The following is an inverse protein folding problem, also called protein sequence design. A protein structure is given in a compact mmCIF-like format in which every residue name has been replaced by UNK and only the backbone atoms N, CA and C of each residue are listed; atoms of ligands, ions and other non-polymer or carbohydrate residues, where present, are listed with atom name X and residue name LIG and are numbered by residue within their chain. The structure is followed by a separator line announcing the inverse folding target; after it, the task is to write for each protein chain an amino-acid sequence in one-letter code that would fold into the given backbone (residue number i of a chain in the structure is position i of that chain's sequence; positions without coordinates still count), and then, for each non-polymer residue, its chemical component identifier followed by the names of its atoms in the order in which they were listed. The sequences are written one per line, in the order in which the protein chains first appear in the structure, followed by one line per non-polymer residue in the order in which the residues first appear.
data_IF_888740077781
#
_entry.id   IF_888740077781
#
_cell.length_a   1.000
_cell.length_b   1.000
_cell.length_c   1.000
_cell.angle_alpha   90.00
_cell.angle_beta   90.00
_cell.angle_gamma   90.00
#
_symmetry.space_group_name_H-M   'P 1'
#
loop_
_entity.id
_entity.type
_entity.pdbx_description
1 polymer ?
#
# COMPACT_ATOMS: atom_id res chain seq x y z
N UNK A 1 15.97 -31.63 3.74
CA UNK A 1 15.17 -32.49 4.47
C UNK A 1 14.95 -31.54 5.30
N UNK A 2 13.68 -30.59 5.74
CA UNK A 2 12.90 -30.31 6.88
C UNK A 2 13.47 -30.60 8.03
N UNK A 3 14.51 -29.98 9.04
CA UNK A 3 14.22 -30.66 10.31
C UNK A 3 13.09 -30.22 11.25
N UNK A 4 12.44 -31.25 11.19
CA UNK A 4 10.53 -30.60 12.47
C UNK A 4 11.08 -30.76 13.93
N UNK A 5 11.29 -29.72 13.93
CA UNK A 5 11.04 -29.14 15.70
C UNK A 5 10.03 -30.21 15.91
N UNK A 6 10.20 -31.06 17.16
CA UNK A 6 8.96 -31.98 17.28
C UNK A 6 8.99 -31.38 19.38
N UNK A 7 8.06 -30.53 19.24
CA UNK A 7 7.98 -30.57 21.02
C UNK A 7 7.25 -31.50 22.00
N UNK A 8 7.73 -31.92 22.42
CA UNK A 8 6.91 -33.43 23.41
C UNK A 8 6.95 -32.77 24.64
N UNK A 9 5.27 -32.39 24.81
CA UNK A 9 4.81 -32.29 26.22
C UNK A 9 4.51 -33.62 26.86
N UNK A 10 5.31 -33.88 27.97
CA UNK A 10 4.91 -34.65 29.23
C UNK A 10 4.17 -34.31 30.09
N UNK A 11 2.82 -34.51 30.57
CA UNK A 11 2.43 -33.78 31.49
C UNK A 11 2.38 -34.85 32.68
N UNK A 12 2.55 -34.02 33.63
CA UNK A 12 2.96 -34.75 34.93
C UNK A 12 0.92 -34.71 35.33
N UNK A 13 1.01 -35.74 36.13
CA UNK A 13 -0.57 -35.75 36.78
C UNK A 13 -1.30 -34.87 37.52
N UNK A 14 0.25 -33.93 37.99
CA UNK A 14 -0.34 -32.52 38.57
C UNK A 14 -0.37 -31.39 37.97
N UNK A 15 -0.15 -31.01 36.13
CA UNK A 15 -0.10 -30.11 35.69
C UNK A 15 0.69 -29.13 35.92
N UNK A 16 2.09 -29.50 36.45
CA UNK A 16 3.17 -28.72 36.10
C UNK A 16 4.15 -29.19 34.89
N UNK A 17 4.03 -28.30 34.23
CA UNK A 17 5.13 -28.26 33.12
C UNK A 17 6.22 -27.52 33.02
N UNK A 18 7.40 -28.53 33.25
CA UNK A 18 8.68 -28.44 33.93
C UNK A 18 9.61 -28.12 31.89
N UNK A 19 10.14 -27.37 32.00
CA UNK A 19 10.68 -27.36 30.86
C UNK A 19 12.84 -27.73 31.08
N UNK A 20 12.91 -28.28 30.47
CA UNK A 20 14.22 -29.01 30.50
C UNK A 20 15.51 -27.93 30.74
N UNK A 21 16.17 -28.14 31.44
CA UNK A 21 17.35 -27.11 32.53
C UNK A 21 18.59 -27.11 31.19
N UNK A 22 18.32 -27.22 29.81
CA UNK A 22 19.55 -26.50 28.66
C UNK A 22 19.54 -25.66 27.92
N UNK A 23 18.38 -24.87 28.46
CA UNK A 23 18.30 -23.31 27.63
C UNK A 23 19.20 -22.13 28.37
N UNK A 24 19.40 -22.43 30.09
CA UNK A 24 20.10 -21.35 31.01
C UNK A 24 20.68 -20.52 30.48
N UNK A 25 21.69 -21.33 29.95
CA UNK A 25 23.66 -20.56 30.01
C UNK A 25 22.74 -19.29 28.32
N UNK A 26 22.72 -20.22 27.71
CA UNK A 26 22.61 -18.88 26.41
C UNK A 26 21.72 -17.69 26.23
N UNK A 27 20.42 -18.39 27.32
CA UNK A 27 19.50 -17.28 28.05
C UNK A 27 19.88 -16.07 28.53
N UNK A 28 20.86 -16.62 29.51
CA UNK A 28 21.64 -15.51 30.22
C UNK A 28 22.46 -14.71 29.93
N UNK A 29 23.08 -15.11 28.83
CA UNK A 29 24.39 -14.31 28.22
C UNK A 29 23.62 -13.22 27.02
N UNK A 30 22.16 -14.32 26.40
CA UNK A 30 21.39 -12.80 26.10
C UNK A 30 20.82 -11.59 26.49
N UNK A 31 20.46 -12.30 27.23
CA UNK A 31 19.67 -11.23 28.59
C UNK A 31 20.31 -9.84 28.80
N UNK A 32 21.92 -10.40 28.92
CA UNK A 32 22.55 -9.36 29.11
C UNK A 32 22.98 -8.08 27.84
N UNK A 33 23.21 -8.89 27.13
CA UNK A 33 22.63 -7.76 25.96
C UNK A 33 21.57 -7.01 25.45
N UNK A 34 20.53 -7.60 25.70
CA UNK A 34 19.25 -7.23 25.21
C UNK A 34 18.75 -6.02 26.54
N UNK A 35 19.19 -6.59 27.57
CA UNK A 35 19.30 -4.97 28.73
C UNK A 35 20.09 -4.20 28.46
N UNK A 36 21.09 -4.23 27.74
CA UNK A 36 22.38 -3.02 27.40
C UNK A 36 21.55 -2.42 25.82
N UNK A 37 21.09 -3.29 24.95
CA UNK A 37 20.23 -2.84 23.80
C UNK A 37 18.76 -1.60 24.21
N UNK A 38 18.76 -2.28 25.25
CA UNK A 38 17.33 -1.79 25.91
C UNK A 38 17.48 -0.22 26.93
N UNK A 39 18.77 -0.38 27.97
CA UNK A 39 18.90 0.89 28.07
C UNK A 39 19.79 1.99 27.40
N UNK A 40 19.97 1.00 25.67
CA UNK A 40 20.51 2.62 25.00
C UNK A 40 19.15 3.21 23.66
N UNK A 41 17.94 2.23 24.38
CA UNK A 41 16.69 2.68 23.66
C UNK A 41 16.08 3.81 24.15
N UNK A 42 15.97 4.73 25.16
CA UNK A 42 15.23 5.54 25.71
C UNK A 42 14.69 6.62 25.06
N UNK A 43 13.30 7.26 24.97
CA UNK A 43 12.49 8.67 24.76
C UNK A 43 12.15 9.07 23.39
N UNK A 44 12.11 8.09 22.32
CA UNK A 44 11.13 8.13 21.07
C UNK A 44 10.16 7.61 20.72
N UNK A 45 9.47 5.97 21.14
CA UNK A 45 8.86 5.45 20.63
C UNK A 45 7.80 4.32 21.78
N UNK A 46 6.71 5.48 22.55
CA UNK A 46 6.33 4.63 23.62
C UNK A 46 4.80 4.34 23.40
N UNK A 47 4.14 4.79 22.17
CA UNK A 47 2.76 3.96 21.72
C UNK A 47 2.65 2.57 21.05
N UNK A 48 4.07 2.75 20.18
CA UNK A 48 3.98 1.20 19.64
C UNK A 48 4.52 0.04 20.44
N UNK A 49 5.43 0.32 21.22
CA UNK A 49 5.71 -0.55 22.14
C UNK A 49 5.03 -1.38 23.40
N UNK A 50 4.36 -0.72 23.86
CA UNK A 50 3.18 -0.53 24.72
C UNK A 50 1.96 -2.27 24.23
N UNK A 51 1.72 -2.23 23.19
CA UNK A 51 1.22 -3.36 22.47
C UNK A 51 2.19 -4.47 22.36
N UNK A 52 3.39 -4.24 22.04
CA UNK A 52 4.18 -5.36 21.89
C UNK A 52 4.83 -5.64 23.08
N UNK A 53 4.63 -5.18 23.99
CA UNK A 53 4.90 -5.46 25.80
C UNK A 53 4.34 -6.04 26.37
N UNK A 54 2.93 -6.31 25.96
CA UNK A 54 1.66 -6.68 26.51
C UNK A 54 2.04 -8.03 26.17
N UNK A 55 2.39 -8.60 24.85
CA UNK A 55 2.69 -9.69 24.59
C UNK A 55 3.68 -10.73 24.77
N UNK A 56 4.72 -9.99 25.73
CA UNK A 56 5.73 -10.17 25.95
C UNK A 56 5.78 -11.39 26.94
N UNK A 57 4.88 -11.23 27.98
CA UNK A 57 4.50 -11.71 29.33
C UNK A 57 4.82 -13.56 29.30
N UNK A 58 4.82 -14.14 27.93
CA UNK A 58 4.76 -15.38 27.79
C UNK A 58 5.76 -15.64 26.69
N UNK A 59 7.73 -16.22 26.90
CA UNK A 59 7.71 -16.87 25.73
C UNK A 59 8.24 -16.23 25.04
N UNK A 60 8.91 -15.00 24.30
CA UNK A 60 9.56 -14.67 22.91
C UNK A 60 10.84 -15.06 23.00
N UNK A 61 11.37 -15.92 21.97
CA UNK A 61 12.24 -16.52 22.37
C UNK A 61 13.25 -15.26 21.26
N UNK A 62 14.45 -15.33 21.19
CA UNK A 62 15.37 -14.38 20.35
C UNK A 62 15.41 -14.54 19.05
N UNK A 63 14.52 -15.52 18.75
CA UNK A 63 14.19 -15.71 16.92
C UNK A 63 13.35 -14.73 16.88
N UNK A 64 11.84 -14.56 17.52
CA UNK A 64 10.73 -14.18 17.08
C UNK A 64 11.36 -12.51 17.38
N UNK A 65 12.26 -12.40 18.22
CA UNK A 65 12.55 -10.79 18.40
C UNK A 65 13.15 -10.47 17.74
N UNK A 66 14.34 -11.18 16.77
CA UNK A 66 15.19 -11.19 15.37
C UNK A 66 14.35 -10.76 14.22
N UNK A 67 13.34 -11.69 14.10
CA UNK A 67 12.23 -11.72 13.13
C UNK A 67 11.39 -10.38 13.27
N UNK A 68 10.92 -10.21 14.18
CA UNK A 68 9.99 -8.83 14.39
C UNK A 68 10.52 -7.32 13.92
N UNK A 69 12.63 -7.51 14.56
CA UNK A 69 13.14 -6.43 14.44
C UNK A 69 13.42 -6.50 12.94
N UNK A 70 13.82 -7.55 12.36
CA UNK A 70 13.86 -7.48 10.84
C UNK A 70 13.25 -7.13 9.72
N UNK A 71 11.65 -7.80 10.26
CA UNK A 71 10.46 -7.26 8.96
C UNK A 71 9.95 -6.05 9.65
N UNK A 72 10.53 -5.11 11.08
CA UNK A 72 9.75 -3.80 10.75
C UNK A 72 11.12 -2.99 10.39
N UNK A 73 12.10 -3.20 10.44
CA UNK A 73 13.43 -2.37 10.12
C UNK A 73 13.16 -2.68 8.30
N UNK A 74 12.53 -3.50 7.76
CA UNK A 74 12.42 -3.87 6.65
C UNK A 74 10.90 -3.07 6.02
N UNK A 75 10.03 -2.92 6.43
CA UNK A 75 9.28 -2.47 6.41
C UNK A 75 9.21 -0.86 6.73
N UNK A 76 9.55 -0.62 7.68
CA UNK A 76 10.50 0.94 7.61
C UNK A 76 11.26 1.39 6.90
N UNK A 77 12.11 0.75 6.30
CA UNK A 77 12.92 0.88 5.22
C UNK A 77 12.29 1.37 3.88
N UNK A 78 11.57 0.15 3.38
CA UNK A 78 10.32 0.16 2.23
C UNK A 78 9.32 1.66 2.05
N UNK A 79 8.91 1.76 3.40
CA UNK A 79 8.17 3.09 3.80
C UNK A 79 8.79 3.83 3.40
N UNK A 80 10.01 4.49 4.08
CA UNK A 80 10.99 5.45 3.81
C UNK A 80 11.37 5.78 2.24
N UNK A 81 11.79 4.64 1.48
CA UNK A 81 12.24 4.59 0.02
C UNK A 81 10.92 5.34 -0.58
N UNK A 82 9.30 4.42 -0.53
CA UNK A 82 8.17 5.34 -1.40
C UNK A 82 7.93 6.75 -0.37
N UNK A 83 8.40 6.57 0.59
CA UNK A 83 7.97 8.18 0.65
C UNK A 83 8.73 9.02 0.21
N UNK A 84 9.92 8.83 0.40
CA UNK A 84 11.23 9.50 -0.63
C UNK A 84 10.73 10.13 -2.03
N UNK A 85 9.90 8.51 -2.66
CA UNK A 85 9.60 8.52 -4.05
C UNK A 85 8.04 9.69 -4.00
N UNK A 86 7.80 9.13 -3.19
CA UNK A 86 6.29 10.31 -2.70
C UNK A 86 6.53 11.95 -2.89
N UNK A 87 7.44 12.26 -1.89
CA UNK A 87 7.82 13.24 -2.30
C UNK A 87 8.37 14.43 -2.96
N UNK A 88 9.28 13.31 -4.03
CA UNK A 88 9.49 13.54 -5.46
C UNK A 88 8.60 14.06 -6.58
N UNK A 89 7.65 12.99 -6.29
CA UNK A 89 6.21 12.98 -7.23
C UNK A 89 5.33 14.45 -6.75
N UNK A 90 5.10 14.75 -5.97
CA UNK A 90 4.07 15.19 -5.30
C UNK A 90 5.48 16.90 -5.16
N UNK A 91 6.32 17.06 -5.36
CA UNK A 91 7.11 18.12 -5.11
C UNK A 91 6.27 19.38 -5.66
N UNK A 92 6.29 20.15 -4.24
CA UNK A 92 5.51 21.40 -4.42
C UNK A 92 3.56 20.96 -3.85
N UNK A 93 2.82 20.19 -4.00
CA UNK A 93 1.97 19.91 -3.22
C UNK A 93 2.06 18.38 -2.44
N UNK A 94 2.88 18.39 -1.43
CA UNK A 94 3.41 17.28 -0.36
C UNK A 94 2.19 17.38 0.33
N UNK A 95 2.05 18.22 0.77
CA UNK A 95 0.85 18.52 2.29
C UNK A 95 -0.72 17.75 1.47
N UNK A 96 -0.71 18.23 0.37
CA UNK A 96 -2.55 18.14 -0.38
C UNK A 96 -2.24 16.37 -0.76
N UNK A 97 -0.91 15.53 -0.87
CA UNK A 97 -0.69 14.90 -1.43
C UNK A 97 -0.63 13.84 0.15
N UNK A 98 -0.37 14.17 0.93
CA UNK A 98 0.10 13.25 2.26
C UNK A 98 -1.56 12.85 2.94
N UNK A 99 -2.27 14.69 2.73
CA UNK A 99 -3.69 14.43 3.39
C UNK A 99 -4.75 13.50 2.25
N UNK A 100 -4.49 13.15 1.01
CA UNK A 100 -4.44 12.34 0.52
C UNK A 100 -4.84 10.62 0.64
N UNK A 101 -3.16 10.15 1.08
CA UNK A 101 -2.69 9.12 1.21
C UNK A 101 -3.45 8.84 2.53
N UNK A 102 -3.57 9.88 3.38
CA UNK A 102 -4.03 9.73 4.54
C UNK A 102 -5.28 9.45 4.38
N UNK A 103 -6.24 10.06 4.16
CA UNK A 103 -7.67 9.21 3.66
C UNK A 103 -7.65 7.91 2.85
N UNK A 104 -6.95 7.42 2.51
CA UNK A 104 -6.69 6.07 1.74
C UNK A 104 -6.40 5.52 2.82
N UNK A 105 -5.62 5.85 3.60
CA UNK A 105 -5.45 4.76 4.58
C UNK A 105 -6.72 4.54 5.66
N UNK A 106 -6.90 5.85 6.60
CA UNK A 106 -8.67 5.87 6.84
C UNK A 106 -10.30 5.25 6.08
N UNK A 107 -10.25 5.27 5.39
CA UNK A 107 -11.35 5.05 4.69
C UNK A 107 -11.45 3.83 3.76
N UNK A 108 -9.65 3.28 3.09
CA UNK A 108 -9.85 1.98 2.21
C UNK A 108 -9.04 0.84 3.11
N UNK A 109 -8.27 1.24 4.32
CA UNK A 109 -7.68 0.57 5.15
C UNK A 109 -6.29 0.41 4.15
N UNK A 110 -5.58 0.54 3.59
CA UNK A 110 -4.65 0.56 2.40
C UNK A 110 -3.31 1.00 3.97
N UNK A 111 -2.29 0.10 3.78
CA UNK A 111 -1.61 0.21 4.84
C UNK A 111 -0.80 2.09 4.08
N UNK A 112 0.04 3.04 5.01
CA UNK A 112 0.61 3.35 4.33
C UNK A 112 1.53 3.37 2.70
N UNK A 113 2.20 2.70 3.34
CA UNK A 113 2.70 2.24 2.22
C UNK A 113 2.56 2.46 0.93
N UNK A 114 0.88 1.36 0.55
CA UNK A 114 0.44 1.37 -0.32
C UNK A 114 -0.30 2.40 -0.80
N UNK A 115 -0.81 3.36 0.05
CA UNK A 115 -1.72 4.78 -0.22
C UNK A 115 -0.46 5.90 -1.14
N UNK A 116 0.64 5.20 -0.38
CA UNK A 116 1.45 6.50 -1.21
C UNK A 116 2.52 5.77 -2.32
N UNK A 117 2.61 4.64 -2.93
CA UNK A 117 2.67 3.88 -3.63
C UNK A 117 1.76 3.97 -4.61
N UNK A 118 -0.04 3.85 -4.29
CA UNK A 118 -0.08 3.93 -5.61
C UNK A 118 -0.73 5.27 -6.11
N UNK A 119 -1.22 6.20 -4.96
CA UNK A 119 -0.79 7.75 -5.45
C UNK A 119 0.19 8.31 -6.33
N UNK A 120 1.33 7.92 -6.17
CA UNK A 120 2.63 8.32 -6.64
C UNK A 120 2.46 7.54 -8.40
N UNK A 121 2.25 5.84 -8.30
CA UNK A 121 2.04 5.50 -9.63
C UNK A 121 1.34 5.99 -10.70
N UNK A 122 0.33 6.65 -10.28
CA UNK A 122 -0.88 7.51 -10.92
C UNK A 122 0.17 8.95 -11.62
N UNK A 123 0.40 9.51 -10.72
CA UNK A 123 0.93 10.78 -10.50
C UNK A 123 2.05 10.80 -11.62
N UNK A 124 2.44 9.63 -11.49
CA UNK A 124 3.74 9.09 -12.32
C UNK A 124 3.43 9.10 -13.93
N UNK A 125 2.34 8.88 -13.74
CA UNK A 125 1.79 8.15 -14.95
C UNK A 125 1.34 9.66 -15.91
N UNK A 126 0.92 10.55 -14.84
CA UNK A 126 -0.11 11.66 -15.56
C UNK A 126 0.72 12.87 -15.73
N UNK A 127 1.45 13.30 -15.36
CA UNK A 127 2.48 14.25 -15.44
C UNK A 127 3.08 14.22 -16.36
N UNK A 128 4.00 12.90 -16.68
CA UNK A 128 4.76 12.85 -18.27
C UNK A 128 3.91 12.99 -19.62
N UNK A 129 2.44 12.42 -19.59
CA UNK A 129 0.87 12.74 -20.25
C UNK A 129 0.94 13.91 -20.64
N UNK A 130 1.26 14.92 -19.89
CA UNK A 130 1.13 16.21 -20.00
C UNK A 130 -0.22 16.90 -19.00
N UNK A 131 -0.48 16.05 -18.29
CA UNK A 131 -1.65 16.79 -16.96
C UNK A 131 -0.47 17.51 -16.03
N UNK A 132 -1.53 19.06 -16.02
CA UNK A 132 -0.86 19.57 -14.83
C UNK A 132 -1.11 18.78 -13.76
N UNK A 133 0.61 19.21 -12.62
CA UNK A 133 0.47 18.56 -11.65
C UNK A 133 -0.04 18.00 -10.44
N UNK A 134 -1.18 19.60 -10.44
CA UNK A 134 -2.14 19.78 -9.65
C UNK A 134 -3.66 18.70 -9.59
N UNK A 135 -3.50 18.58 -11.31
CA UNK A 135 -4.50 17.97 -11.89
C UNK A 135 -4.80 16.20 -11.97
N UNK A 136 -3.51 16.23 -12.01
CA UNK A 136 -3.25 14.78 -12.14
C UNK A 136 -2.65 13.85 -10.53
N UNK A 137 -2.46 15.31 -9.39
CA UNK A 137 -2.76 15.31 -8.18
C UNK A 137 -4.04 14.36 -7.58
N UNK A 138 -4.73 14.57 -8.17
CA UNK A 138 -6.82 14.71 -7.70
C UNK A 138 -6.74 13.79 -8.82
N UNK A 139 -6.41 13.50 -9.89
CA UNK A 139 -7.14 12.21 -10.43
C UNK A 139 -6.37 10.80 -10.06
N UNK A 140 -5.11 11.44 -9.71
CA UNK A 140 -4.31 9.98 -8.75
C UNK A 140 -5.44 9.82 -7.50
N UNK A 141 -5.14 10.40 -6.78
CA UNK A 141 -6.42 10.06 -6.06
C UNK A 141 -8.07 9.56 -6.36
N UNK A 142 -8.95 10.17 -7.30
CA UNK A 142 -9.57 9.36 -6.75
C UNK A 142 -9.91 8.13 -8.23
N UNK A 143 -8.60 7.52 -9.32
CA UNK A 143 -8.22 6.97 -9.47
C UNK A 143 -8.14 5.44 -8.88
N UNK A 144 -6.99 6.08 -7.33
CA UNK A 144 -6.42 4.99 -6.28
C UNK A 144 -7.98 4.74 -5.64
N UNK A 145 -9.32 5.38 -5.04
CA UNK A 145 -10.42 5.57 -4.47
C UNK A 145 -11.52 4.29 -5.46
N UNK A 146 -11.27 4.53 -7.17
CA UNK A 146 -11.71 4.03 -8.10
C UNK A 146 -11.72 2.57 -7.96
N UNK A 147 -10.01 2.29 -7.95
CA UNK A 147 -9.46 1.10 -7.82
C UNK A 147 -9.99 0.39 -6.43
N UNK A 148 -9.57 0.51 -5.26
CA UNK A 148 -10.44 0.20 -4.36
C UNK A 148 -11.86 -0.42 -4.49
N UNK A 149 -13.03 0.53 -4.69
CA UNK A 149 -14.12 0.20 -4.60
C UNK A 149 -14.50 -0.96 -6.22
N UNK A 150 -14.17 -0.75 -7.36
CA UNK A 150 -13.83 -2.18 -8.08
C UNK A 150 -13.51 -2.44 -7.33
N UNK A 151 -12.05 -3.24 -7.11
CA UNK A 151 -11.85 -4.34 -6.34
C UNK A 151 -12.22 -4.86 -5.20
N UNK A 152 -13.32 -3.80 -4.24
CA UNK A 152 -14.09 -4.72 -3.33
C UNK A 152 -15.58 -5.28 -4.09
N UNK A 153 -16.57 -4.36 -5.16
CA UNK A 153 -17.44 -5.06 -5.49
C UNK A 153 -17.04 -6.19 -6.68
N UNK A 154 -15.71 -6.30 -7.45
CA UNK A 154 -15.49 -7.47 -8.12
C UNK A 154 -14.45 -8.24 -7.11
N UNK A 155 -13.96 -8.60 -5.92
CA UNK A 155 -13.48 -9.46 -5.12
C UNK A 155 -12.61 -9.58 -5.74
N UNK A 156 -11.61 -8.66 -6.30
CA UNK A 156 -9.88 -8.69 -6.15
C UNK A 156 -8.73 -7.79 -5.91
N UNK A 157 -7.69 -7.83 -5.82
CA UNK A 157 -6.91 -7.09 -5.08
C UNK A 157 -6.62 -5.72 -5.79
N UNK A 158 -6.97 -4.55 -4.95
CA UNK A 158 -6.14 -3.18 -5.47
C UNK A 158 -5.24 -3.05 -6.59
N UNK A 159 -4.01 -3.77 -6.34
CA UNK A 159 -3.01 -3.73 -6.61
C UNK A 159 -3.63 -4.07 -8.12
N UNK A 160 -4.09 -5.46 -8.58
CA UNK A 160 -4.79 -5.83 -10.35
C UNK A 160 -5.45 -4.63 -10.76
N UNK A 161 -6.40 -4.43 -10.30
CA UNK A 161 -7.07 -3.09 -10.75
C UNK A 161 -6.48 -1.83 -10.98
N UNK A 162 -5.41 -1.46 -9.93
CA UNK A 162 -4.64 -0.51 -10.40
C UNK A 162 -3.53 -0.50 -11.54
N UNK A 163 -3.66 -1.52 -12.28
CA UNK A 163 -3.03 -1.85 -12.90
C UNK A 163 -4.04 -1.97 -14.19
N UNK A 164 -5.26 -2.51 -14.27
CA UNK A 164 -6.01 -2.37 -15.56
C UNK A 164 -6.17 -0.89 -15.66
N UNK A 165 -6.29 -0.02 -14.58
CA UNK A 165 -6.85 1.26 -14.70
C UNK A 165 -5.63 2.12 -14.96
N UNK A 166 -4.71 2.02 -14.86
CA UNK A 166 -3.23 2.61 -15.61
C UNK A 166 -3.03 2.61 -16.80
N UNK A 167 -3.69 1.15 -17.33
CA UNK A 167 -3.47 0.42 -18.66
C UNK A 167 -4.42 1.27 -19.58
N UNK A 168 -5.80 1.05 -18.57
CA UNK A 168 -6.58 1.36 -19.30
C UNK A 168 -6.72 3.45 -20.12
N UNK A 169 -6.12 4.41 -18.71
CA UNK A 169 -5.89 6.03 -18.81
C UNK A 169 -4.61 5.79 -19.87
N UNK A 170 -3.71 4.51 -20.43
CA UNK A 170 -2.75 4.78 -21.73
C UNK A 170 -3.02 4.16 -22.73
N UNK A 171 -4.84 3.75 -23.16
CA UNK A 171 -5.84 3.70 -23.85
C UNK A 171 -5.54 1.99 -24.28
N UNK A 172 -5.61 0.96 -23.34
CA UNK A 172 -5.67 -0.47 -23.52
C UNK A 172 -7.26 -0.65 -23.00
N UNK A 173 -7.99 0.10 -23.33
CA UNK A 173 -9.61 -0.05 -22.78
C UNK A 173 -9.96 -1.48 -22.76
N UNK A 174 -9.34 -2.59 -23.03
CA UNK A 174 -9.69 -3.93 -23.38
C UNK A 174 -9.66 -4.53 -21.79
N UNK A 175 -9.26 -4.06 -20.53
CA UNK A 175 -8.52 -3.88 -19.61
C UNK A 175 -10.18 -3.79 -18.50
N UNK A 176 -10.93 -2.83 -18.55
CA UNK A 176 -12.06 -2.65 -18.38
C UNK A 176 -13.22 -3.00 -18.43
N UNK A 177 -13.56 -3.95 -19.37
CA UNK A 177 -14.69 -5.09 -19.49
C UNK A 177 -15.07 -5.85 -18.48
N UNK A 178 -14.00 -6.58 -17.50
CA UNK A 178 -14.13 -7.35 -16.18
C UNK A 178 -14.66 -6.56 -15.26
N UNK A 179 -14.63 -5.44 -15.69
CA UNK A 179 -15.79 -4.50 -14.62
C UNK A 179 -17.06 -3.89 -14.83
N UNK A 180 -17.45 -4.57 -16.04
CA UNK A 180 -18.65 -3.76 -17.10
C UNK A 180 -18.68 -2.59 -17.52
N UNK A 181 -17.44 -1.80 -17.51
CA UNK A 181 -17.10 -1.06 -18.19
C UNK A 181 -16.62 -0.94 -19.78
N UNK A 182 -17.19 -0.42 -20.46
CA UNK A 182 -16.92 -1.03 -21.83
C UNK A 182 -16.80 0.57 -22.87
N UNK A 183 -15.60 0.85 -23.18
CA UNK A 183 -15.34 2.01 -24.20
C UNK A 183 -14.18 1.55 -25.06
N UNK A 184 -13.79 2.71 -25.85
CA UNK A 184 -12.66 2.63 -27.03
C UNK A 184 -12.37 4.09 -27.59
N UNK A 185 -11.39 3.92 -28.03
CA UNK A 185 -10.80 5.08 -28.47
C UNK A 185 -11.91 6.16 -29.20
N UNK A 186 -12.75 5.27 -30.53
CA UNK A 186 -13.61 6.53 -30.54
C UNK A 186 -14.43 7.03 -29.49
N UNK A 187 -15.09 6.37 -28.86
CA UNK A 187 -15.82 6.98 -27.20
C UNK A 187 -15.06 7.71 -26.44
N UNK A 188 -13.40 7.32 -26.32
CA UNK A 188 -12.80 8.29 -25.61
C UNK A 188 -12.84 9.86 -26.08
N UNK A 189 -12.12 9.84 -27.49
CA UNK A 189 -12.57 11.01 -28.58
C UNK A 189 -13.52 11.71 -28.56
N UNK A 190 -14.84 11.23 -28.54
CA UNK A 190 -15.83 11.74 -28.29
C UNK A 190 -16.47 12.28 -27.12
N UNK A 191 -15.91 11.82 -25.89
CA UNK A 191 -16.16 12.23 -24.76
C UNK A 191 -15.02 13.45 -24.66
N UNK A 192 -13.75 13.26 -24.97
CA UNK A 192 -13.04 14.65 -24.79
C UNK A 192 -13.19 15.55 -25.41
N UNK A 193 -14.25 15.59 -26.31
CA UNK A 193 -14.84 16.72 -27.38
C UNK A 193 -16.01 17.45 -26.15
N UNK A 194 -17.03 16.23 -25.97
CA UNK A 194 -18.01 16.85 -25.32
C UNK A 194 -17.34 17.44 -23.61
N UNK A 195 -16.26 17.20 -23.62
CA UNK A 195 -15.56 17.61 -22.20
C UNK A 195 -15.34 19.04 -22.38
N UNK A 196 -15.12 19.49 -23.70
CA UNK A 196 -14.47 20.42 -24.01
C UNK A 196 -13.34 20.92 -23.88
N UNK A 197 -12.62 19.67 -23.96
CA UNK A 197 -11.12 19.25 -23.83
C UNK A 197 -10.28 19.61 -25.13
N UNK A 198 -10.83 20.10 -26.03
CA UNK A 198 -10.16 19.85 -27.44
C UNK A 198 -11.29 20.49 -28.73
N UNK A 199 -10.77 21.48 -29.20
CA UNK A 199 -12.14 21.48 -30.22
C UNK A 199 -12.04 20.64 -31.27
N UNK A 200 -11.35 20.20 -31.62
CA UNK A 200 -11.10 19.01 -32.92
C UNK A 200 -10.35 17.82 -32.61
N UNK A 201 -10.71 16.74 -33.19
CA UNK A 201 -9.81 15.55 -32.75
C UNK A 201 -8.42 15.62 -33.11
N UNK A 202 -7.51 16.62 -34.26
CA UNK A 202 -6.46 16.18 -34.17
C UNK A 202 -5.68 17.08 -32.99
N UNK A 203 -5.94 17.67 -32.21
CA UNK A 203 -5.29 18.65 -30.95
C UNK A 203 -6.00 17.61 -29.98
N UNK A 204 -6.29 16.15 -29.83
CA UNK A 204 -6.09 15.42 -28.36
C UNK A 204 -4.83 15.06 -28.76
N UNK A 205 -4.40 15.00 -27.25
CA UNK A 205 -2.92 14.39 -26.42
C UNK A 205 -3.31 13.45 -25.81
N UNK A 206 -2.07 12.91 -25.29
CA UNK A 206 -2.06 11.74 -24.20
C UNK A 206 -3.26 12.34 -23.03
N UNK A 207 -2.98 13.35 -22.66
CA UNK A 207 -3.61 14.43 -21.66
C UNK A 207 -4.85 14.26 -21.59
N UNK A 208 -5.70 14.49 -22.76
CA UNK A 208 -7.24 14.67 -22.93
C UNK A 208 -7.61 13.42 -23.22
N UNK A 209 -7.44 12.49 -23.67
CA UNK A 209 -7.26 10.68 -23.55
C UNK A 209 -7.41 10.47 -22.41
N UNK A 210 -6.47 10.96 -21.81
CA UNK A 210 -6.68 9.88 -20.49
C UNK A 210 -7.88 10.43 -19.59
N UNK A 211 -8.00 11.79 -19.71
CA UNK A 211 -9.00 12.69 -18.66
C UNK A 211 -10.48 12.10 -19.07
N UNK A 212 -10.74 11.94 -20.60
CA UNK A 212 -12.23 11.70 -20.90
C UNK A 212 -11.72 9.76 -20.19
N UNK A 213 -10.87 9.09 -20.69
CA UNK A 213 -10.87 7.46 -20.70
C UNK A 213 -11.57 7.52 -19.19
N UNK A 214 -10.76 8.15 -18.06
CA UNK A 214 -11.35 8.39 -17.03
C UNK A 214 -12.23 8.70 -16.81
N UNK A 215 -13.04 9.96 -17.23
CA UNK A 215 -14.61 10.21 -17.01
C UNK A 215 -15.55 8.76 -17.51
N UNK A 216 -15.19 8.46 -18.74
CA UNK A 216 -16.10 7.21 -18.88
C UNK A 216 -16.25 6.00 -18.05
N UNK A 217 -14.88 5.43 -17.36
CA UNK A 217 -14.82 4.69 -16.59
C UNK A 217 -15.24 5.06 -15.27
N UNK A 218 -15.71 6.05 -14.91
CA UNK A 218 -16.72 6.59 -13.57
C UNK A 218 -18.19 6.05 -14.16
N UNK A 219 -18.40 6.66 -15.26
CA UNK A 219 -19.69 6.83 -15.74
C UNK A 219 -20.24 4.96 -16.26
N UNK A 220 -19.28 3.89 -16.72
CA UNK A 220 -19.47 3.06 -16.74
C UNK A 220 -19.50 2.14 -15.26
N UNK A 221 -18.22 2.16 -14.31
CA UNK A 221 -18.76 1.38 -12.83
C UNK A 221 -19.95 2.41 -12.63
N UNK A 222 -20.65 3.43 -12.47
CA UNK A 222 -22.05 3.71 -11.48
C UNK A 222 -23.06 3.19 -12.18
N UNK A 223 -23.45 2.70 -13.36
CA UNK A 223 -23.98 1.99 -14.42
C UNK A 223 -24.04 0.45 -14.38
N UNK A 224 -23.04 0.26 -13.50
CA UNK A 224 -23.31 -1.54 -13.79
C UNK A 224 -23.32 -2.29 -11.94
#
# INVERSE_FOLDING_TARGET
MTDKLRLELIVDDKGGVQVLRKVGEEAEKSGKQGEQAFKKMDASSSSAFSSIAKLAAGYLSFTALKAGFTQTTQAASDLQEVTGKFDVVFKGQEKAAAEMAATLVESYAMSRREAKQYLSSVQDLLVPMGVAPQLAAKLSDEVVKLSADLGSFNNLPTAQVMGDMQSALVGNFETMKKYGVVLNAASVEQKALSMGLVRNKEDLTAAHRAQAAYQLIVQGSTAA
#
